data_IF_395470242818
#
_entry.id   IF_395470242818
#
_cell.length_a   1.000
_cell.length_b   1.000
_cell.length_c   1.000
_cell.angle_alpha   90.00
_cell.angle_beta   90.00
_cell.angle_gamma   90.00
#
_symmetry.space_group_name_H-M   'P 1'
#
loop_
_entity.id
_entity.type
_entity.pdbx_description
1 polymer ?
#
# COMPACT_ATOMS: atom_id res chain seq x y z
N UNK A 1 -25.46 -7.49 7.13
CA UNK A 1 -26.69 -6.29 6.63
C UNK A 1 -25.91 -5.20 5.83
N UNK A 2 -25.60 -5.70 4.74
CA UNK A 2 -24.66 -3.95 3.85
C UNK A 2 -25.55 -2.95 4.39
N UNK A 3 -24.19 -1.99 4.26
CA UNK A 3 -24.76 -0.50 4.75
C UNK A 3 -25.63 0.28 3.48
N UNK A 4 -26.77 0.85 4.11
CA UNK A 4 -27.72 1.74 2.93
C UNK A 4 -27.09 2.97 2.88
N UNK A 5 -26.23 3.04 1.76
CA UNK A 5 -25.22 3.68 1.52
C UNK A 5 -25.92 4.43 -0.07
N UNK A 6 -26.01 5.43 -0.43
CA UNK A 6 -26.01 5.85 -2.10
C UNK A 6 -25.58 5.11 -2.76
N UNK A 7 -25.64 5.09 -4.06
CA UNK A 7 -24.85 4.38 -5.35
C UNK A 7 -23.81 5.36 -5.68
N UNK A 8 -23.37 6.50 -5.14
CA UNK A 8 -22.34 7.14 -5.47
C UNK A 8 -21.02 7.32 -4.17
N UNK A 9 -21.52 6.90 -3.50
CA UNK A 9 -20.75 6.89 -1.88
C UNK A 9 -20.24 5.50 -1.45
N UNK A 10 -18.55 5.71 -1.97
CA UNK A 10 -18.11 4.15 -1.65
C UNK A 10 -17.58 4.31 -0.29
N UNK A 11 -17.68 3.36 0.31
CA UNK A 11 -16.73 3.08 1.90
C UNK A 11 -16.05 2.42 2.03
N UNK A 12 -14.54 3.08 2.27
CA UNK A 12 -13.44 1.76 2.49
C UNK A 12 -13.32 1.60 4.06
N UNK A 13 -12.46 0.42 4.65
CA UNK A 13 -11.64 0.33 5.64
C UNK A 13 -10.15 0.46 5.53
N UNK A 14 -9.59 0.84 6.47
CA UNK A 14 -8.17 1.13 6.59
C UNK A 14 -8.16 -0.20 7.90
N UNK A 15 -6.75 -0.76 7.09
CA UNK A 15 -6.32 -1.86 8.20
C UNK A 15 -5.36 -1.13 9.37
N UNK A 16 -5.33 -1.72 10.46
CA UNK A 16 -4.03 -1.21 11.37
C UNK A 16 -3.58 -2.26 11.47
N UNK A 17 -2.74 -2.16 10.75
CA UNK A 17 -1.63 -3.07 11.15
C UNK A 17 -0.25 -3.29 12.59
N UNK A 18 -1.26 -2.67 13.09
CA UNK A 18 -0.70 -2.37 14.68
C UNK A 18 -1.23 -3.16 15.92
N UNK A 19 -1.06 -3.24 16.68
CA UNK A 19 -1.25 -3.72 17.86
C UNK A 19 -1.73 -2.23 18.79
N UNK A 20 -3.17 -1.75 18.89
CA UNK A 20 -3.54 -0.88 19.63
C UNK A 20 -3.75 -1.05 21.28
N UNK A 21 -3.82 -2.35 21.44
CA UNK A 21 -3.62 -2.63 22.84
C UNK A 21 -2.71 -3.29 23.80
N UNK A 22 -2.75 -2.98 24.97
CA UNK A 22 -1.38 -3.53 25.73
C UNK A 22 -1.12 -4.89 25.64
N UNK A 23 -0.38 -5.23 25.31
CA UNK A 23 0.25 -6.94 25.07
C UNK A 23 0.82 -7.27 25.81
N UNK A 24 1.07 -8.38 26.20
CA UNK A 24 2.30 -9.46 26.95
C UNK A 24 2.95 -10.02 25.80
N UNK A 25 4.13 -9.65 25.24
CA UNK A 25 4.85 -10.19 24.39
C UNK A 25 5.37 -9.52 22.96
N UNK A 26 5.89 -10.15 22.34
CA UNK A 26 5.92 -9.87 20.57
C UNK A 26 4.46 -10.27 20.26
N UNK A 27 4.55 -8.65 19.11
CA UNK A 27 2.76 -9.33 18.44
C UNK A 27 4.13 -9.62 16.74
N UNK A 28 3.43 -10.58 16.11
CA UNK A 28 3.94 -10.77 15.25
C UNK A 28 2.36 -11.03 13.91
N UNK A 29 3.10 -10.13 12.99
CA UNK A 29 1.68 -10.48 11.75
C UNK A 29 1.10 -11.68 11.32
N UNK A 30 0.06 -12.12 11.05
CA UNK A 30 -0.11 -13.24 11.07
C UNK A 30 -1.29 -13.27 9.81
N UNK A 31 -1.10 -14.65 8.69
CA UNK A 31 -1.54 -14.26 7.59
C UNK A 31 -2.72 -14.69 7.86
N UNK A 32 -3.54 -15.64 8.49
CA UNK A 32 -4.77 -16.48 9.03
C UNK A 32 -5.74 -14.74 9.12
N UNK A 33 -4.88 -13.79 10.03
CA UNK A 33 -5.64 -12.76 10.83
C UNK A 33 -5.87 -11.98 9.17
N UNK A 34 -5.10 -11.99 8.52
CA UNK A 34 -5.66 -10.77 7.43
C UNK A 34 -6.53 -11.53 6.42
N UNK A 35 -6.72 -12.72 6.13
CA UNK A 35 -7.47 -13.71 5.12
C UNK A 35 -9.27 -13.08 6.14
N UNK A 36 -9.22 -13.75 7.37
CA UNK A 36 -10.25 -13.56 8.18
C UNK A 36 -10.74 -11.87 8.19
N UNK A 37 -9.73 -10.80 7.79
CA UNK A 37 -10.21 -9.58 8.05
C UNK A 37 -10.67 -9.14 6.21
N UNK A 38 -10.30 -9.40 5.82
CA UNK A 38 -10.70 -9.64 3.91
C UNK A 38 -11.94 -10.13 3.98
N UNK A 39 -12.55 -11.67 4.39
CA UNK A 39 -13.36 -11.74 4.27
C UNK A 39 -14.64 -10.69 4.86
N UNK A 40 -14.17 -10.64 6.30
CA UNK A 40 -14.92 -9.76 7.10
C UNK A 40 -15.57 -8.53 6.24
N UNK A 41 -15.00 -7.70 5.95
CA UNK A 41 -14.90 -6.62 5.05
C UNK A 41 -15.91 -6.77 3.98
N UNK A 42 -15.59 -8.03 3.16
CA UNK A 42 -15.95 -8.11 1.72
C UNK A 42 -17.78 -8.63 2.21
N UNK A 43 -17.91 -9.28 3.40
CA UNK A 43 -19.24 -9.72 3.38
C UNK A 43 -20.14 -8.57 4.54
N UNK A 44 -18.83 -7.83 4.95
CA UNK A 44 -19.94 -6.71 5.55
C UNK A 44 -20.30 -5.46 4.59
N UNK A 45 -20.31 -5.49 2.99
CA UNK A 45 -20.63 -4.94 2.35
C UNK A 45 -19.65 -3.92 1.95
N UNK A 46 -18.47 -3.89 2.68
CA UNK A 46 -17.68 -2.41 2.26
C UNK A 46 -17.06 -2.76 0.68
N UNK A 47 -16.46 -1.33 0.27
CA UNK A 47 -15.91 -1.11 -1.38
C UNK A 47 -14.96 -1.64 -1.07
N UNK A 48 -13.91 -1.18 -0.14
CA UNK A 48 -12.28 -1.24 -0.12
C UNK A 48 -12.02 -1.81 1.07
N UNK A 49 -10.41 -2.02 0.99
CA UNK A 49 -9.95 -2.30 1.98
C UNK A 49 -8.59 -1.98 1.76
N UNK A 50 -7.61 -0.73 2.40
CA UNK A 50 -6.41 -0.06 2.31
C UNK A 50 -5.47 -0.66 3.33
N UNK A 51 -4.09 -0.76 2.94
CA UNK A 51 -2.98 -0.83 3.67
C UNK A 51 -1.88 0.40 3.84
N UNK A 52 -1.29 0.76 4.90
CA UNK A 52 -0.47 1.48 5.42
C UNK A 52 1.21 0.46 4.78
N UNK A 53 2.02 1.20 5.02
CA UNK A 53 3.48 1.06 4.39
C UNK A 53 3.98 1.76 5.23
N UNK A 54 5.23 0.67 5.75
CA UNK A 54 6.65 1.13 6.59
C UNK A 54 7.66 0.40 6.20
N UNK A 55 8.88 0.57 5.99
CA UNK A 55 9.91 0.11 5.19
C UNK A 55 10.63 -0.79 7.18
N UNK A 56 10.65 0.52 7.81
CA UNK A 56 11.06 0.17 9.37
C UNK A 56 10.08 1.15 10.51
N UNK A 57 9.43 0.38 11.13
CA UNK A 57 8.98 1.01 12.18
C UNK A 57 8.37 0.51 13.12
N UNK A 58 8.60 1.07 14.61
CA UNK A 58 8.92 0.37 15.75
C UNK A 58 8.21 -0.54 16.09
N UNK A 59 6.64 -1.06 15.53
CA UNK A 59 5.55 -2.00 15.36
C UNK A 59 6.34 -2.89 14.24
N UNK A 60 6.20 -4.13 14.15
CA UNK A 60 5.92 -5.13 12.92
C UNK A 60 5.25 -4.95 11.75
N UNK A 61 5.49 -4.45 10.43
CA UNK A 61 4.43 -4.10 9.79
C UNK A 61 4.85 -5.23 8.14
N UNK A 62 3.97 -6.06 7.93
CA UNK A 62 3.84 -6.62 6.43
C UNK A 62 3.65 -5.62 5.51
N UNK A 63 4.57 -5.76 4.54
CA UNK A 63 4.73 -5.32 3.23
C UNK A 63 3.19 -4.59 2.63
N UNK A 64 2.82 -3.82 1.91
CA UNK A 64 1.46 -3.72 1.70
C UNK A 64 1.29 -4.14 0.49
N UNK A 65 2.23 -4.71 -0.40
CA UNK A 65 1.85 -4.84 -2.11
C UNK A 65 2.13 -6.53 -1.84
N UNK A 66 2.23 -7.18 -0.81
CA UNK A 66 2.81 -8.54 -0.68
C UNK A 66 1.42 -9.13 0.03
N UNK A 67 0.60 -7.88 1.03
CA UNK A 67 -0.82 -8.15 1.85
C UNK A 67 -1.54 -7.98 1.04
N UNK A 68 -1.66 -7.05 -0.11
CA UNK A 68 -2.89 -7.08 -0.95
C UNK A 68 -2.26 -8.05 -2.36
N UNK A 69 -1.89 -8.42 -2.28
CA UNK A 69 -1.31 -9.62 -3.40
C UNK A 69 -2.18 -10.82 -2.93
N UNK A 70 -1.68 -11.16 -1.81
CA UNK A 70 -2.63 -12.16 -1.01
C UNK A 70 -4.04 -11.81 -0.78
N UNK A 71 -4.49 -10.74 -0.03
CA UNK A 71 -6.01 -10.22 -0.14
C UNK A 71 -7.02 -10.39 -1.54
N UNK A 72 -6.25 -10.39 -2.50
CA UNK A 72 -6.40 -10.63 -3.67
C UNK A 72 -7.24 -11.81 -4.07
N UNK A 73 -6.35 -12.76 -3.39
CA UNK A 73 -6.94 -14.63 -3.59
C UNK A 73 -8.10 -14.57 -3.31
N UNK A 74 -7.79 -13.86 -1.75
CA UNK A 74 -9.61 -14.32 -1.11
C UNK A 74 -10.91 -13.07 -1.45
N UNK A 75 -10.70 -11.85 -1.68
CA UNK A 75 -11.84 -11.21 -2.23
C UNK A 75 -11.40 -10.71 -3.65
N UNK A 76 -12.67 -11.19 -4.43
CA UNK A 76 -12.93 -10.81 -5.72
C UNK A 76 -13.53 -9.21 -6.29
N UNK A 77 -14.31 -8.95 -5.41
CA UNK A 77 -15.09 -7.62 -5.48
C UNK A 77 -14.97 -6.73 -4.70
N UNK A 78 -13.83 -6.70 -3.83
CA UNK A 78 -13.02 -5.59 -3.10
C UNK A 78 -12.34 -4.89 -4.02
N UNK A 79 -11.93 -3.21 -3.93
CA UNK A 79 -11.00 -2.78 -4.49
C UNK A 79 -9.85 -2.40 -3.25
N UNK A 80 -8.62 -2.47 -3.80
CA UNK A 80 -7.30 -3.12 -3.00
C UNK A 80 -6.52 -1.57 -2.88
N UNK A 81 -6.36 -0.79 -1.83
CA UNK A 81 -5.45 0.20 -1.86
C UNK A 81 -4.43 0.35 -0.87
N UNK A 82 -3.51 1.32 -1.30
CA UNK A 82 -2.06 1.57 -0.51
C UNK A 82 -2.23 3.12 0.18
N UNK A 83 -2.67 3.16 1.28
CA UNK A 83 -2.89 4.66 2.03
C UNK A 83 -1.91 5.04 3.61
N UNK A 84 -0.80 5.31 2.98
CA UNK A 84 -0.13 5.39 1.44
C UNK A 84 1.21 4.46 1.36
N UNK A 85 1.84 4.39 0.28
CA UNK A 85 2.90 3.84 -0.25
C UNK A 85 4.17 4.68 0.20
N UNK A 86 5.02 4.80 0.72
CA UNK A 86 6.50 5.21 0.87
C UNK A 86 7.19 5.56 -0.59
N UNK A 87 6.86 6.02 -1.56
CA UNK A 87 7.68 5.94 -2.95
C UNK A 87 8.95 6.36 -2.67
N UNK A 88 8.92 7.55 -1.94
CA UNK A 88 10.64 8.02 -1.60
C UNK A 88 11.69 7.29 -1.19
N UNK A 89 11.25 6.17 -0.35
CA UNK A 89 12.23 5.26 0.01
C UNK A 89 12.42 4.05 -0.77
N UNK A 90 11.66 4.10 -1.99
CA UNK A 90 12.77 2.97 -3.17
C UNK A 90 12.58 3.56 -4.36
N UNK A 91 13.65 2.76 -5.17
CA UNK A 91 13.50 3.04 -6.53
C UNK A 91 12.22 3.21 -7.32
N UNK A 92 12.12 3.73 -8.24
CA UNK A 92 10.28 3.53 -8.82
C UNK A 92 10.59 2.31 -10.17
N UNK A 93 11.60 2.30 -10.54
CA UNK A 93 11.31 0.93 -11.94
C UNK A 93 10.90 -0.37 -11.26
N UNK A 94 11.60 -0.52 -10.02
CA UNK A 94 11.08 -2.18 -9.61
C UNK A 94 9.72 -1.72 -8.97
N UNK A 95 9.17 -0.70 -8.17
CA UNK A 95 7.94 -0.48 -7.92
C UNK A 95 6.88 -0.53 -9.08
N UNK A 96 7.54 0.36 -10.36
CA UNK A 96 6.64 0.22 -11.10
C UNK A 96 5.78 -1.36 -11.77
N UNK A 97 7.04 -2.31 -11.76
CA UNK A 97 6.55 -3.40 -12.02
C UNK A 97 5.73 -4.49 -11.39
N UNK A 98 6.00 -4.10 -9.96
CA UNK A 98 5.31 -4.82 -9.02
C UNK A 98 3.92 -3.94 -8.73
N UNK A 99 3.98 -2.89 -8.92
CA UNK A 99 2.27 -2.36 -8.91
C UNK A 99 1.54 -2.52 -10.37
N UNK A 100 2.02 -2.71 -11.26
CA UNK A 100 1.35 -3.22 -12.52
C UNK A 100 1.59 -4.62 -12.52
N UNK A 101 2.51 -5.07 -11.96
CA UNK A 101 1.68 -7.11 -11.94
C UNK A 101 0.58 -6.84 -10.95
N UNK A 102 0.30 -6.25 -9.76
CA UNK A 102 -0.68 -6.36 -8.92
C UNK A 102 -1.68 -5.99 -9.17
N UNK A 103 -1.63 -4.77 -10.15
CA UNK A 103 -2.96 -4.30 -10.89
C UNK A 103 -3.58 -5.36 -11.97
N UNK A 104 -2.71 -5.81 -12.48
CA UNK A 104 -2.97 -7.37 -13.37
C UNK A 104 -3.91 -8.93 -12.24
N UNK A 105 -2.72 -8.72 -11.38
CA UNK A 105 -3.85 -9.95 -10.35
C UNK A 105 -4.88 -9.51 -9.64
N UNK A 106 -5.09 -8.63 -9.29
CA UNK A 106 -6.24 -7.38 -9.00
C UNK A 106 -7.55 -7.44 -9.93
N UNK A 107 -7.52 -7.86 -11.36
CA UNK A 107 -7.73 -7.38 -12.40
C UNK A 107 -8.76 -5.75 -12.60
N UNK A 108 -7.63 -4.82 -12.62
CA UNK A 108 -7.56 -3.48 -12.44
C UNK A 108 -8.57 -2.73 -10.74
N UNK A 109 -8.70 -3.35 -9.43
CA UNK A 109 -9.31 -3.77 -8.77
C UNK A 109 -7.94 -2.78 -7.31
N UNK A 110 -7.14 -2.39 -7.92
CA UNK A 110 -5.77 -1.54 -7.07
C UNK A 110 -5.69 0.00 -7.52
N UNK A 111 -5.37 0.53 -6.49
CA UNK A 111 -5.38 1.94 -5.83
C UNK A 111 -4.51 2.00 -5.17
N UNK A 112 -2.79 2.47 -6.23
CA UNK A 112 -1.87 3.05 -6.05
C UNK A 112 -1.87 4.63 -5.35
N UNK A 113 -2.28 4.49 -3.90
CA UNK A 113 -1.71 5.43 -3.19
C UNK A 113 -0.54 5.82 -2.59
N UNK A 114 0.19 6.89 -2.79
CA UNK A 114 1.75 7.32 -2.43
C UNK A 114 1.69 8.58 -1.33
N UNK A 115 2.81 8.69 -0.85
CA UNK A 115 3.33 9.49 0.01
C UNK A 115 4.30 10.03 0.83
N UNK A 116 4.36 10.99 1.03
CA UNK A 116 5.66 11.54 1.30
C UNK A 116 6.42 10.50 2.20
N UNK A 117 5.62 10.20 3.80
CA UNK A 117 5.78 9.95 4.65
C UNK A 117 6.79 10.98 5.49
N UNK A 118 7.29 10.31 7.09
CA UNK A 118 8.54 11.48 7.08
C UNK A 118 8.15 11.40 8.99
N UNK A 119 6.68 10.69 9.42
CA UNK A 119 6.57 10.84 11.04
C UNK A 119 7.64 9.86 11.45
N UNK A 120 8.40 9.47 10.81
CA UNK A 120 9.53 8.16 11.12
C UNK A 120 10.65 8.31 11.01
N UNK A 121 11.53 9.49 10.96
CA UNK A 121 13.28 9.78 10.84
C UNK A 121 13.98 8.92 9.98
N UNK A 122 14.21 7.98 11.12
CA UNK A 122 15.24 7.05 11.16
C UNK A 122 15.06 6.13 10.10
N UNK A 123 13.96 5.89 9.34
CA UNK A 123 13.26 4.90 8.09
C UNK A 123 14.12 5.40 7.16
N UNK A 124 14.33 6.73 7.19
CA UNK A 124 14.68 7.39 5.83
C UNK A 124 16.53 6.96 6.02
N UNK A 125 16.76 7.43 7.06
CA UNK A 125 18.25 6.94 7.36
C UNK A 125 18.27 5.69 6.83
N UNK A 126 18.15 4.61 7.23
CA UNK A 126 17.88 3.43 6.88
C UNK A 126 17.76 2.53 5.81
N UNK A 127 16.66 3.64 4.84
CA UNK A 127 16.68 3.22 3.26
C UNK A 127 17.81 4.42 2.74
N UNK A 128 18.64 5.06 3.51
CA UNK A 128 20.36 5.83 2.53
C UNK A 128 19.34 7.13 1.92
N UNK A 129 17.98 7.59 2.38
CA UNK A 129 17.32 8.77 1.62
C UNK A 129 17.13 9.60 2.52
N UNK A 130 17.99 11.36 2.30
CA UNK A 130 17.78 12.26 2.82
C UNK A 130 16.31 13.01 2.89
N UNK A 131 16.37 13.39 4.58
CA UNK A 131 14.19 13.39 4.18
C UNK A 131 13.59 14.34 3.84
N UNK A 132 14.93 15.33 3.71
CA UNK A 132 14.29 16.92 3.13
C UNK A 132 14.08 16.37 1.83
N UNK A 133 14.51 15.49 0.93
CA UNK A 133 14.68 15.30 -0.71
C UNK A 133 13.11 14.53 -0.55
N UNK A 134 12.19 14.24 0.62
CA UNK A 134 11.39 13.32 0.36
C UNK A 134 9.86 13.73 -0.67
N UNK A 135 9.93 15.05 -0.79
CA UNK A 135 9.03 15.81 -1.40
C UNK A 135 9.35 15.83 -2.98
N UNK A 136 10.54 16.22 -3.35
CA UNK A 136 11.33 16.20 -4.69
C UNK A 136 11.32 14.05 -5.15
N UNK A 137 11.71 13.57 -4.44
CA UNK A 137 11.85 12.16 -4.96
C UNK A 137 10.46 11.46 -5.14
N UNK A 138 9.45 11.85 -4.09
CA UNK A 138 7.98 11.31 -4.24
C UNK A 138 7.65 12.13 -5.53
N UNK A 139 7.55 13.39 -6.60
CA UNK A 139 7.62 14.02 -7.27
C UNK A 139 8.37 13.19 -8.46
N UNK A 140 9.57 13.10 -8.20
CA UNK A 140 10.38 12.24 -9.71
C UNK A 140 9.89 10.82 -9.68
N UNK A 141 9.63 10.44 -8.87
CA UNK A 141 9.39 8.76 -8.61
C UNK A 141 7.99 8.55 -9.58
N UNK A 142 7.26 9.52 -9.17
CA UNK A 142 5.17 9.63 -9.81
C UNK A 142 5.55 9.81 -11.32
N UNK A 143 6.78 10.66 -12.23
CA UNK A 143 6.95 10.84 -12.90
C UNK A 143 7.35 10.02 -13.59
N UNK A 144 8.47 9.06 -13.01
CA UNK A 144 9.34 7.70 -14.13
C UNK A 144 8.37 6.50 -14.09
N UNK A 145 7.26 6.43 -12.85
CA UNK A 145 6.16 5.51 -12.86
C UNK A 145 5.23 5.80 -14.37
N UNK A 146 4.80 6.45 -14.15
CA UNK A 146 3.79 6.78 -15.40
C UNK A 146 4.38 6.93 -16.64
N UNK A 147 5.47 7.26 -17.28
CA UNK A 147 6.73 7.21 -18.20
C UNK A 147 6.75 5.20 -18.53
N UNK A 148 7.24 4.46 -17.53
CA UNK A 148 7.01 3.18 -17.29
C UNK A 148 5.69 2.42 -17.86
N UNK A 149 4.42 2.94 -17.18
CA UNK A 149 3.58 2.43 -17.22
C UNK A 149 2.69 3.13 -19.31
N UNK A 150 3.84 3.80 -19.50
CA UNK A 150 3.27 4.11 -21.29
C UNK A 150 3.48 3.03 -21.89
N UNK A 151 4.35 1.97 -21.77
CA UNK A 151 4.44 1.37 -23.13
C UNK A 151 5.72 1.54 -23.85
N UNK A 152 6.07 2.71 -23.50
CA UNK A 152 7.26 3.13 -24.58
C UNK A 152 8.75 2.70 -23.87
N UNK A 153 9.81 3.23 -24.62
CA UNK A 153 11.05 3.32 -23.99
C UNK A 153 11.23 4.60 -23.37
N UNK A 154 11.88 4.08 -22.47
CA UNK A 154 12.05 5.25 -21.32
C UNK A 154 13.47 5.51 -20.93
N UNK A 155 14.13 6.82 -21.29
CA UNK A 155 14.89 7.53 -20.63
C UNK A 155 14.70 8.25 -19.50
N UNK A 156 15.83 8.20 -18.62
CA UNK A 156 16.02 8.97 -17.20
C UNK A 156 16.76 9.54 -16.28
N UNK A 157 17.06 10.28 -16.34
CA UNK A 157 18.17 10.78 -15.24
C UNK A 157 17.89 10.77 -14.34
N UNK A 158 18.01 10.56 -12.70
CA UNK A 158 17.62 10.46 -12.28
C UNK A 158 18.99 11.48 -11.49
N UNK A 159 18.45 12.62 -10.36
CA UNK A 159 19.41 13.70 -9.99
C UNK A 159 20.39 12.96 -8.69
#
# INVERSE_FOLDING_TARGET
>A
MALPLEDYLKVGVQTIHRRTEPAVGVWEPRIDQLVEVVELVDRCGYDSLWMGDHVSFPIPMMDPLLMIAQAAVVSRRLTFGTGVYLLPLRHPAPVAKQVSTLDHLTEGRFIFGVGVGGEFPKEYELCGVPINERGARLSEGMKVLRKLWSGEPVSHESR
#
